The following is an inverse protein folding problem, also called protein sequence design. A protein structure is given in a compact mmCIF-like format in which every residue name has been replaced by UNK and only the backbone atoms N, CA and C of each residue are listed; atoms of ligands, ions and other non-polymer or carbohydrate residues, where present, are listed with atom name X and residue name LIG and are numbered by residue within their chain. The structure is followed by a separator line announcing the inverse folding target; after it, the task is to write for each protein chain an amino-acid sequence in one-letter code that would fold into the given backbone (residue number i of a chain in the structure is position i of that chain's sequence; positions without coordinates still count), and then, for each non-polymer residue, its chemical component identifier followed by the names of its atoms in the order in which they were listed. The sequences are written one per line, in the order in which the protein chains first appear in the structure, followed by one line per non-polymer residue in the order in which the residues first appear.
data_IF_884770947411
#
_entry.id   IF_884770947411
#
_cell.length_a   1.000
_cell.length_b   1.000
_cell.length_c   1.000
_cell.angle_alpha   90.00
_cell.angle_beta   90.00
_cell.angle_gamma   90.00
#
_symmetry.space_group_name_H-M   'P 1'
#
loop_
_entity.id
_entity.type
_entity.pdbx_description
1 polymer ?
#
# COMPACT_ATOMS: atom_id res chain seq x y z
N UNK A 1 -1.41 -25.40 -1.48
CA UNK A 1 -2.00 -25.17 -2.66
C UNK A 1 -0.87 -25.46 -4.21
N UNK A 2 -0.52 -26.64 -4.36
CA UNK A 2 0.14 -26.89 -5.37
C UNK A 2 0.51 -26.07 -6.80
N UNK A 3 1.83 -25.00 -6.64
CA UNK A 3 1.66 -24.32 -8.07
C UNK A 3 2.29 -25.13 -9.30
N UNK A 4 1.81 -26.27 -9.43
CA UNK A 4 2.06 -27.01 -10.77
C UNK A 4 0.81 -27.30 -11.28
N UNK A 5 -0.06 -27.37 -10.25
CA UNK A 5 -1.59 -27.90 -11.22
C UNK A 5 -2.79 -26.39 -11.32
N UNK A 6 -2.48 -25.99 -12.83
CA UNK A 6 -3.50 -25.11 -13.22
C UNK A 6 -4.71 -25.49 -12.47
N UNK A 7 -5.30 -24.43 -11.32
CA UNK A 7 -6.48 -25.16 -10.82
C UNK A 7 -7.76 -25.09 -11.85
N UNK A 8 -7.82 -26.05 -11.89
CA UNK A 8 -9.36 -26.75 -12.78
C UNK A 8 -10.54 -26.64 -12.12
N UNK A 9 -11.16 -25.02 -12.32
CA UNK A 9 -12.33 -24.86 -11.38
C UNK A 9 -13.42 -25.99 -12.07
N UNK A 10 -13.67 -26.74 -10.83
CA UNK A 10 -15.10 -27.85 -10.86
C UNK A 10 -16.20 -26.82 -10.61
N UNK A 11 -16.72 -26.71 -11.88
CA UNK A 11 -18.33 -25.82 -12.13
C UNK A 11 -19.74 -26.93 -11.78
N UNK A 12 -19.79 -26.08 -10.29
CA UNK A 12 -20.51 -27.30 -9.89
C UNK A 12 -22.00 -26.83 -10.21
N UNK A 13 -22.79 -25.54 -10.66
CA UNK A 13 -23.60 -24.74 -10.98
C UNK A 13 -24.06 -23.39 -11.92
N UNK A 14 -24.68 -23.26 -12.83
CA UNK A 14 -25.04 -21.98 -12.93
C UNK A 14 -25.92 -21.42 -12.82
N UNK A 15 -26.19 -19.88 -12.11
CA UNK A 15 -27.62 -19.20 -11.40
C UNK A 15 -27.46 -17.71 -12.25
N UNK A 16 -28.64 -17.31 -12.09
CA UNK A 16 -28.63 -16.09 -12.40
C UNK A 16 -29.11 -14.88 -11.24
N UNK A 17 -28.26 -14.09 -11.46
CA UNK A 17 -28.35 -13.28 -10.45
C UNK A 17 -29.40 -13.13 -9.65
N UNK A 18 -30.86 -12.73 -10.05
CA UNK A 18 -32.28 -12.75 -9.61
C UNK A 18 -32.37 -14.11 -9.16
N UNK A 19 -32.02 -15.15 -9.07
CA UNK A 19 -31.77 -16.21 -8.06
C UNK A 19 -31.49 -16.28 -6.85
N UNK A 20 -30.64 -15.37 -6.94
CA UNK A 20 -29.60 -14.99 -5.41
C UNK A 20 -30.30 -13.71 -4.50
N UNK A 21 -30.84 -13.25 -4.95
CA UNK A 21 -31.32 -12.06 -4.13
C UNK A 21 -32.69 -13.07 -3.23
N UNK A 22 -32.84 -12.58 -1.70
CA UNK A 22 -32.98 -12.34 -0.78
C UNK A 22 -32.84 -13.77 0.27
N UNK A 23 -31.34 -14.28 -0.09
CA UNK A 23 -30.47 -15.01 0.34
C UNK A 23 -30.26 -14.50 2.11
N UNK A 24 -30.15 -15.07 2.39
CA UNK A 24 -29.58 -14.71 3.97
C UNK A 24 -28.01 -15.02 4.07
N UNK A 25 -26.92 -14.58 4.28
CA UNK A 25 -25.60 -14.65 4.70
C UNK A 25 -24.74 -14.32 5.21
N UNK A 26 -24.10 -15.08 5.90
CA UNK A 26 -23.10 -14.44 7.33
C UNK A 26 -22.20 -13.72 6.67
N UNK A 27 -22.06 -12.37 6.96
CA UNK A 27 -21.26 -11.54 6.50
C UNK A 27 -19.97 -11.60 7.59
N UNK A 28 -18.39 -11.88 7.21
CA UNK A 28 -17.70 -11.73 8.33
C UNK A 28 -17.15 -10.30 8.53
N UNK A 29 -17.17 -10.09 9.84
CA UNK A 29 -17.09 -9.03 10.88
C UNK A 29 -18.01 -7.78 10.90
N UNK A 30 -19.28 -8.01 10.24
CA UNK A 30 -20.22 -7.22 9.96
C UNK A 30 -21.38 -7.56 11.61
N UNK A 31 -21.36 -6.23 12.05
CA UNK A 31 -22.19 -5.78 13.26
C UNK A 31 -23.16 -7.02 13.04
N UNK A 32 -24.11 -6.61 11.80
CA UNK A 32 -25.63 -7.73 11.75
C UNK A 32 -25.13 -9.14 12.22
N UNK A 33 -24.87 -9.96 13.34
CA UNK A 33 -24.05 -10.77 13.66
C UNK A 33 -25.09 -12.13 12.92
N UNK A 34 -26.56 -11.96 13.08
CA UNK A 34 -27.65 -13.05 12.36
C UNK A 34 -27.63 -13.08 11.05
N UNK A 35 -26.61 -12.28 10.78
CA UNK A 35 -26.40 -12.39 9.13
C UNK A 35 -26.98 -11.07 7.98
N UNK A 36 -26.54 -10.77 7.19
CA UNK A 36 -26.94 -9.83 6.05
C UNK A 36 -28.09 -10.90 4.72
N UNK A 37 -28.52 -9.33 4.11
CA UNK A 37 -29.40 -10.25 2.91
C UNK A 37 -29.00 -9.73 1.47
N UNK A 38 -28.70 -10.69 0.31
CA UNK A 38 -28.42 -10.73 -0.94
C UNK A 38 -29.31 -9.52 -1.55
N UNK A 39 -29.44 -8.58 -2.03
CA UNK A 39 -30.40 -7.32 -2.47
C UNK A 39 -29.48 -6.88 -4.05
N UNK A 40 -30.52 -6.82 -4.57
CA UNK A 40 -30.56 -6.33 -6.10
C UNK A 40 -29.83 -4.62 -6.38
N UNK A 41 -28.88 -4.77 -6.78
CA UNK A 41 -27.99 -3.34 -6.86
C UNK A 41 -27.76 -2.81 -8.74
N UNK A 42 -28.50 -2.13 -9.68
CA UNK A 42 -28.53 -2.08 -10.96
C UNK A 42 -27.30 -1.38 -11.61
N UNK A 43 -26.23 -1.12 -10.91
CA UNK A 43 -24.95 -0.26 -11.35
C UNK A 43 -23.75 -1.41 -11.48
N UNK A 44 -24.15 -2.88 -11.25
CA UNK A 44 -22.96 -3.40 -11.07
C UNK A 44 -22.34 -4.30 -11.98
N UNK A 45 -21.07 -3.72 -12.63
CA UNK A 45 -20.88 -4.74 -14.30
C UNK A 45 -19.83 -5.89 -13.86
N UNK A 46 -20.75 -6.71 -14.16
CA UNK A 46 -20.45 -8.37 -14.60
C UNK A 46 -19.01 -8.72 -14.81
N UNK A 47 -18.05 -7.81 -15.68
CA UNK A 47 -16.85 -7.56 -16.29
C UNK A 47 -16.20 -7.21 -14.85
N UNK A 48 -16.21 -6.70 -13.97
CA UNK A 48 -15.49 -6.54 -13.22
C UNK A 48 -15.54 -7.08 -11.67
N UNK A 49 -14.84 -7.54 -11.14
CA UNK A 49 -14.77 -8.60 -9.47
C UNK A 49 -14.94 -9.82 -9.87
N UNK A 50 -16.00 -10.20 -9.06
CA UNK A 50 -16.91 -11.38 -8.96
C UNK A 50 -18.05 -11.23 -9.51
N UNK A 51 -18.18 -10.19 -9.61
CA UNK A 51 -20.21 -9.65 -9.88
C UNK A 51 -20.60 -9.55 -8.96
N UNK A 52 -20.22 -9.93 -7.43
CA UNK A 52 -20.87 -9.40 -6.13
C UNK A 52 -20.21 -8.57 -5.23
N UNK A 53 -20.95 -7.57 -4.57
CA UNK A 53 -20.41 -6.16 -4.02
C UNK A 53 -20.67 -6.62 -2.47
N UNK A 54 -19.77 -6.22 -1.36
CA UNK A 54 -20.71 -6.18 -0.31
C UNK A 54 -21.07 -4.88 -0.12
N UNK A 55 -21.50 -4.37 0.40
CA UNK A 55 -23.00 -3.29 0.79
C UNK A 55 -22.44 -3.14 1.94
N UNK A 56 -22.08 -1.69 1.90
CA UNK A 56 -20.84 -0.90 3.06
C UNK A 56 -21.88 0.77 2.93
N UNK A 57 -22.85 1.46 3.34
CA UNK A 57 -23.41 2.35 2.74
C UNK A 57 -23.08 3.07 3.90
N UNK A 58 -22.59 3.13 5.10
CA UNK A 58 -21.85 4.62 5.45
C UNK A 58 -20.58 5.21 4.80
N UNK A 59 -19.91 4.16 3.83
CA UNK A 59 -18.85 4.79 2.66
C UNK A 59 -18.49 4.94 1.62
N UNK A 60 -19.83 4.12 1.00
CA UNK A 60 -19.65 3.66 -0.50
C UNK A 60 -21.23 4.61 -0.74
N UNK A 61 -20.99 5.28 -1.33
CA UNK A 61 -22.37 6.18 -2.38
C UNK A 61 -23.12 5.45 -3.30
N UNK A 62 -22.82 4.56 -3.77
CA UNK A 62 -23.49 3.78 -4.47
C UNK A 62 -24.48 2.79 -3.74
N UNK A 63 -24.11 2.21 -2.41
CA UNK A 63 -24.26 1.02 -1.67
C UNK A 63 -25.23 2.15 -1.50
N UNK A 64 -25.14 3.39 -0.56
CA UNK A 64 -26.46 3.78 -0.32
C UNK A 64 -27.52 4.32 -0.51
N UNK A 65 -27.07 4.80 -1.92
CA UNK A 65 -28.12 5.10 -2.77
C UNK A 65 -29.05 3.69 -3.24
N UNK A 66 -28.41 2.77 -3.26
CA UNK A 66 -29.12 1.66 -3.24
C UNK A 66 -29.93 1.27 -2.72
N UNK A 67 -29.44 1.34 -1.27
CA UNK A 67 -30.25 0.85 0.13
C UNK A 67 -31.52 1.54 0.49
N UNK A 68 -31.15 3.10 0.05
CA UNK A 68 -32.18 3.76 0.32
C UNK A 68 -33.63 3.82 -0.73
N UNK A 69 -32.75 3.29 -2.18
CA UNK A 69 -33.93 3.22 -3.28
C UNK A 69 -34.65 2.36 -3.06
N UNK A 70 -34.48 1.15 -2.65
CA UNK A 70 -35.03 -0.25 -2.03
C UNK A 70 -35.79 -0.36 -0.69
N UNK A 71 -35.51 0.83 -0.03
CA UNK A 71 -36.38 1.03 1.22
C UNK A 71 -37.59 1.91 0.80
N UNK A 72 -37.26 2.69 -0.38
CA UNK A 72 -38.04 3.97 -1.06
C UNK A 72 -39.73 3.67 -1.43
N UNK A 73 -38.81 2.51 -2.55
CA UNK A 73 -39.74 1.86 -3.44
C UNK A 73 -40.42 0.48 -3.05
N UNK A 74 -41.27 0.51 -2.93
CA UNK A 74 -42.29 -1.10 -2.72
C UNK A 74 -42.26 -1.55 -3.98
N UNK A 75 -42.43 -0.89 -4.86
CA UNK A 75 -42.70 -1.71 -6.43
C UNK A 75 -40.83 -2.40 -7.11
N UNK A 76 -40.45 -1.77 -5.98
CA UNK A 76 -38.80 -2.27 -6.38
C UNK A 76 -38.67 -3.69 -5.61
N UNK A 77 -38.97 -3.68 -4.31
CA UNK A 77 -38.87 -4.85 -3.48
C UNK A 77 -39.64 -5.53 -3.88
N UNK A 78 -41.32 -5.35 -4.21
CA UNK A 78 -42.28 -6.66 -4.90
C UNK A 78 -41.82 -7.19 -6.16
N UNK A 79 -40.84 -5.85 -6.92
CA UNK A 79 -40.01 -6.76 -8.54
C UNK A 79 -39.11 -7.93 -8.26
N UNK A 80 -38.68 -7.71 -7.14
CA UNK A 80 -37.36 -8.62 -6.57
C UNK A 80 -37.66 -9.87 -5.74
N UNK A 81 -39.28 -9.89 -5.14
CA UNK A 81 -39.59 -10.38 -4.46
C UNK A 81 -38.69 -10.70 -2.90
N UNK A 82 -38.29 -8.93 -2.21
CA UNK A 82 -37.30 -8.81 -1.15
C UNK A 82 -38.77 -8.36 -0.26
N UNK A 83 -38.57 -9.25 1.31
CA UNK A 83 -39.96 -8.69 2.00
C UNK A 83 -39.10 -7.20 2.68
N UNK A 84 -39.84 -7.01 3.67
CA UNK A 84 -39.65 -5.66 4.58
C UNK A 84 -38.75 -6.23 5.68
N UNK A 85 -38.26 -6.89 6.24
CA UNK A 85 -37.68 -7.93 7.56
C UNK A 85 -36.38 -7.94 6.51
N UNK A 86 -35.84 -7.77 5.17
CA UNK A 86 -34.53 -8.16 4.66
C UNK A 86 -33.76 -6.85 4.45
N UNK A 87 -34.29 -5.45 4.78
CA UNK A 87 -34.25 -4.50 4.14
C UNK A 87 -34.07 -3.18 5.55
N UNK A 88 -36.04 -3.21 5.69
CA UNK A 88 -36.10 -2.19 6.97
C UNK A 88 -35.40 -1.97 8.12
N UNK A 89 -34.89 -3.09 8.89
CA UNK A 89 -33.83 -3.76 9.91
C UNK A 89 -32.48 -2.78 9.67
N UNK A 90 -31.87 -2.72 8.48
CA UNK A 90 -30.69 -2.25 8.06
C UNK A 90 -30.39 -1.14 8.25
N UNK A 91 -29.78 -0.32 9.24
CA UNK A 91 -29.22 0.80 8.87
C UNK A 91 -27.47 0.87 8.32
N UNK A 92 -27.14 2.19 8.09
CA UNK A 92 -25.64 2.51 7.79
C UNK A 92 -25.21 2.37 9.30
N UNK A 93 -23.97 1.68 9.43
CA UNK A 93 -23.23 1.54 10.36
C UNK A 93 -21.72 2.21 10.61
N UNK A 94 -21.89 3.06 11.32
CA UNK A 94 -20.36 3.67 11.45
C UNK A 94 -18.98 3.02 11.89
N UNK A 95 -18.61 2.96 10.82
CA UNK A 95 -17.07 2.35 10.71
C UNK A 95 -15.99 3.17 11.04
N UNK A 96 -15.74 4.27 10.02
CA UNK A 96 -14.81 5.31 9.97
C UNK A 96 -15.96 6.52 9.78
N UNK A 97 -14.91 7.30 10.49
CA UNK A 97 -14.74 9.16 10.83
C UNK A 97 -14.03 9.50 9.48
N UNK A 98 -14.57 9.95 8.31
CA UNK A 98 -13.78 10.87 7.79
C UNK A 98 -14.00 12.17 8.23
N UNK A 99 -12.52 12.90 8.03
CA UNK A 99 -12.37 14.13 8.13
C UNK A 99 -13.13 14.91 7.62
N UNK A 100 -14.07 15.86 7.98
CA UNK A 100 -14.89 16.94 7.10
C UNK A 100 -16.10 16.47 6.36
N UNK A 101 -16.29 15.06 6.63
CA UNK A 101 -17.13 14.42 6.10
C UNK A 101 -18.07 13.43 7.17
N UNK A 102 -17.72 12.99 8.47
CA UNK A 102 -18.34 12.68 9.41
C UNK A 102 -18.14 11.06 9.23
N UNK A 103 -18.60 10.58 10.46
CA UNK A 103 -18.85 9.01 10.45
C UNK A 103 -19.69 8.23 9.78
N UNK A 104 -20.73 8.75 8.55
CA UNK A 104 -21.28 8.71 7.44
C UNK A 104 -20.96 8.95 6.20
N UNK A 105 -19.44 9.25 5.48
CA UNK A 105 -19.65 10.04 4.51
C UNK A 105 -20.03 9.99 3.44
N UNK A 106 -20.52 8.80 3.15
CA UNK A 106 -21.38 8.22 1.74
C UNK A 106 -22.80 8.96 2.03
N UNK A 107 -23.50 8.89 3.15
CA UNK A 107 -24.86 9.77 3.65
C UNK A 107 -24.39 10.95 3.65
N UNK A 108 -23.60 11.58 4.23
CA UNK A 108 -23.41 13.19 3.78
C UNK A 108 -23.13 13.50 2.51
N UNK A 109 -21.96 12.81 2.18
CA UNK A 109 -22.12 13.86 0.64
C UNK A 109 -23.31 12.77 -0.42
N UNK A 110 -23.83 12.09 -0.50
CA UNK A 110 -25.47 12.09 -1.23
C UNK A 110 -26.54 12.85 -0.67
N UNK A 111 -26.34 13.28 0.55
CA UNK A 111 -27.18 14.19 1.04
C UNK A 111 -27.02 15.91 0.53
N UNK A 112 -25.61 16.20 0.35
CA UNK A 112 -25.14 17.32 0.13
C UNK A 112 -24.71 17.44 -1.40
N UNK A 113 -24.70 16.27 -2.39
CA UNK A 113 -24.62 16.39 -3.75
C UNK A 113 -26.50 16.10 -4.23
N UNK A 114 -27.37 16.39 -3.05
CA UNK A 114 -28.86 16.02 -3.77
C UNK A 114 -29.27 14.80 -4.14
N UNK A 115 -28.09 14.24 -3.99
CA UNK A 115 -28.67 12.85 -5.30
C UNK A 115 -30.10 11.90 -4.73
N UNK A 116 -30.57 11.47 -6.03
CA UNK A 116 -32.50 11.00 -5.38
C UNK A 116 -32.07 9.87 -5.75
N UNK A 117 -31.08 8.94 -6.05
CA UNK A 117 -31.90 7.44 -7.07
C UNK A 117 -30.01 6.60 -6.75
N UNK A 118 -30.13 5.58 -7.00
CA UNK A 118 -29.21 4.74 -7.69
C UNK A 118 -28.99 4.72 -9.14
N UNK A 119 -29.65 5.37 -10.52
CA UNK A 119 -29.74 5.90 -11.32
C UNK A 119 -29.22 7.37 -11.66
N UNK A 120 -28.79 7.85 -10.78
CA UNK A 120 -28.03 9.03 -11.00
C UNK A 120 -26.30 8.98 -11.16
N UNK A 121 -26.36 8.11 -12.40
CA UNK A 121 -24.89 7.36 -12.30
C UNK A 121 -23.44 8.72 -12.37
N UNK A 122 -24.11 9.44 -13.15
CA UNK A 122 -22.95 10.55 -13.28
C UNK A 122 -22.35 11.25 -11.93
N UNK A 123 -23.38 11.91 -11.36
CA UNK A 123 -23.37 12.51 -9.58
C UNK A 123 -22.83 11.16 -8.53
N UNK A 124 -23.15 9.97 -8.90
CA UNK A 124 -22.59 8.80 -7.65
C UNK A 124 -21.33 8.75 -8.51
N UNK A 125 -20.61 8.98 -9.37
CA UNK A 125 -19.72 8.58 -9.60
C UNK A 125 -18.10 9.70 -8.90
N UNK A 126 -19.08 11.09 -8.61
CA UNK A 126 -18.37 12.45 -8.53
C UNK A 126 -18.21 12.36 -7.01
N UNK A 127 -19.33 11.52 -6.23
CA UNK A 127 -19.85 11.36 -5.01
C UNK A 127 -18.74 10.66 -4.65
N UNK A 128 -18.62 9.34 -5.14
CA UNK A 128 -17.77 8.43 -4.92
C UNK A 128 -16.28 8.61 -4.77
N UNK A 129 -15.71 9.41 -6.04
CA UNK A 129 -14.45 10.31 -5.66
C UNK A 129 -14.41 11.37 -4.52
N UNK A 130 -15.30 12.25 -4.34
CA UNK A 130 -14.99 12.75 -3.14
C UNK A 130 -15.22 11.82 -1.85
N UNK A 131 -16.10 10.65 -1.18
CA UNK A 131 -15.89 9.97 -0.38
C UNK A 131 -14.26 9.91 -0.47
N UNK A 132 -14.22 9.00 -1.53
CA UNK A 132 -13.00 8.03 -1.70
C UNK A 132 -11.84 9.13 -1.64
N UNK A 133 -11.37 9.95 -2.54
CA UNK A 133 -10.70 11.01 -2.12
C UNK A 133 -10.56 11.45 -0.53
N UNK A 134 -11.65 12.06 0.49
CA UNK A 134 -11.70 12.47 1.79
C UNK A 134 -11.14 10.93 2.66
N UNK A 135 -11.58 9.73 2.54
CA UNK A 135 -11.32 8.51 2.95
C UNK A 135 -9.68 8.23 2.72
N UNK A 136 -9.16 8.55 1.57
CA UNK A 136 -8.22 7.88 1.41
C UNK A 136 -6.68 8.87 1.93
N UNK A 137 -7.08 9.86 2.76
CA UNK A 137 -5.96 10.91 3.55
C UNK A 137 -5.85 9.63 4.50
N UNK A 138 -6.28 9.50 5.20
CA UNK A 138 -6.97 8.87 6.45
C UNK A 138 -6.87 7.08 6.40
N UNK A 139 -6.85 6.72 5.32
CA UNK A 139 -6.98 5.31 4.47
C UNK A 139 -5.19 4.83 4.67
N UNK A 140 -4.48 5.54 3.80
CA UNK A 140 -3.51 5.73 3.55
C UNK A 140 -2.52 5.56 5.36
N UNK A 141 -2.88 6.01 6.26
CA UNK A 141 -2.12 6.01 7.51
C UNK A 141 -2.95 4.39 8.17
N UNK A 142 -4.41 4.49 7.86
CA UNK A 142 -4.95 3.20 8.39
C UNK A 142 -4.31 1.92 7.63
N UNK A 143 -4.16 1.77 6.58
CA UNK A 143 -3.51 0.41 5.72
C UNK A 143 -1.71 0.44 6.50
N UNK A 144 -0.84 1.90 7.29
CA UNK A 144 0.16 1.65 7.61
C UNK A 144 -0.13 1.06 9.11
N UNK A 145 -1.40 1.30 9.85
CA UNK A 145 -1.44 0.91 11.28
C UNK A 145 -1.96 -0.38 11.13
N UNK A 146 -2.90 -0.82 10.20
CA UNK A 146 -3.59 -2.62 9.62
C UNK A 146 -2.15 -3.39 9.38
N UNK A 147 -0.93 -2.86 8.86
CA UNK A 147 -0.30 -3.78 8.61
C UNK A 147 0.45 -3.76 9.52
N UNK A 148 1.06 -3.07 10.27
CA UNK A 148 2.03 -3.10 11.48
C UNK A 148 1.79 -3.92 12.18
N UNK A 149 0.13 -3.71 12.36
CA UNK A 149 -0.49 -5.25 13.06
C UNK A 149 -0.86 -6.38 12.93
N UNK A 150 -0.89 -6.53 11.31
CA UNK A 150 -0.63 -8.10 10.79
C UNK A 150 0.32 -8.17 10.63
N UNK A 151 1.70 -8.14 10.17
CA UNK A 151 2.80 -8.16 10.02
C UNK A 151 3.54 -9.13 10.82
N UNK A 152 3.84 -10.27 10.25
CA UNK A 152 4.72 -11.20 10.93
C UNK A 152 6.19 -11.43 10.17
N UNK A 153 6.99 -12.25 10.71
CA UNK A 153 8.55 -12.64 9.97
C UNK A 153 7.65 -12.92 8.15
N UNK A 154 9.09 -12.34 7.72
CA UNK A 154 9.58 -12.26 6.37
C UNK A 154 10.55 -12.35 6.03
N UNK A 155 9.99 -13.56 5.27
CA UNK A 155 11.22 -14.15 4.50
C UNK A 155 11.78 -13.47 3.72
N UNK A 156 13.20 -13.27 4.01
CA UNK A 156 13.95 -11.82 3.43
C UNK A 156 14.83 -12.71 2.24
N UNK A 157 14.72 -13.22 2.04
CA UNK A 157 15.72 -14.86 1.83
C UNK A 157 15.49 -15.25 0.42
N UNK A 158 15.90 -15.95 -0.88
CA UNK A 158 15.65 -17.00 -1.71
C UNK A 158 16.59 -17.39 -3.12
N UNK A 159 16.77 -18.46 -3.13
CA UNK A 159 18.03 -18.98 -3.81
C UNK A 159 17.99 -18.88 -5.76
N UNK A 160 17.08 -18.58 -6.01
CA UNK A 160 16.90 -18.03 -7.26
C UNK A 160 16.40 -16.56 -7.91
N UNK A 161 17.09 -16.49 -8.85
CA UNK A 161 16.85 -14.85 -9.07
C UNK A 161 18.25 -13.49 -9.41
N UNK A 162 18.20 -12.46 -9.48
CA UNK A 162 19.37 -11.59 -9.21
C UNK A 162 19.38 -11.20 -8.01
N UNK A 163 20.27 -10.50 -7.62
CA UNK A 163 19.93 -9.49 -6.60
C UNK A 163 21.56 -9.81 -5.64
N UNK A 164 21.71 -9.38 -3.98
CA UNK A 164 22.72 -9.37 -3.26
C UNK A 164 22.97 -10.41 -2.71
N UNK A 165 23.91 -11.42 -2.61
CA UNK A 165 23.88 -12.56 -1.46
C UNK A 165 23.93 -12.32 -0.08
N UNK A 166 23.58 -12.90 0.66
CA UNK A 166 24.08 -12.95 2.19
C UNK A 166 25.49 -12.78 2.62
N UNK A 167 26.23 -12.26 3.42
CA UNK A 167 27.78 -11.86 3.50
C UNK A 167 28.10 -13.26 4.34
N UNK A 168 27.38 -13.90 5.41
CA UNK A 168 27.58 -15.12 5.52
C UNK A 168 27.10 -16.21 5.16
N UNK A 169 26.32 -16.34 4.02
CA UNK A 169 25.85 -17.73 3.09
C UNK A 169 25.70 -17.31 2.04
N UNK A 170 26.44 -17.54 1.27
CA UNK A 170 26.35 -17.14 -0.75
C UNK A 170 25.49 -18.03 -1.19
N UNK A 171 24.88 -19.08 -0.61
CA UNK A 171 23.79 -19.95 -0.76
C UNK A 171 22.30 -18.80 -1.53
N UNK A 172 22.32 -18.18 -0.40
CA UNK A 172 20.73 -17.28 -0.46
C UNK A 172 20.96 -15.78 -0.80
N UNK A 173 20.49 -15.42 -1.71
CA UNK A 173 20.21 -13.92 -2.43
C UNK A 173 19.19 -13.82 -1.41
N UNK A 174 19.56 -11.85 -0.99
CA UNK A 174 18.13 -11.23 -0.58
C UNK A 174 17.02 -10.94 -1.60
N UNK A 175 15.76 -10.74 -1.14
CA UNK A 175 14.99 -10.71 -2.05
C UNK A 175 14.64 -8.94 -2.21
N UNK A 176 13.74 -8.82 -3.36
CA UNK A 176 14.00 -7.65 -3.91
C UNK A 176 12.80 -6.40 -2.59
N UNK A 177 12.09 -6.81 -2.04
CA UNK A 177 11.65 -6.54 -1.25
C UNK A 177 12.87 -6.21 0.24
N UNK A 178 13.40 -6.55 0.65
CA UNK A 178 14.22 -6.47 1.80
C UNK A 178 15.93 -5.58 1.53
N UNK A 179 16.57 -5.66 -0.05
CA UNK A 179 17.81 -5.02 -0.12
C UNK A 179 17.36 -3.57 -0.93
N UNK A 180 15.68 -3.14 -0.66
CA UNK A 180 14.87 -1.69 -1.38
C UNK A 180 14.70 -0.69 -0.35
N UNK A 181 15.05 -1.31 1.22
CA UNK A 181 14.33 -0.31 2.52
C UNK A 181 15.08 1.10 3.16
N UNK A 182 16.24 0.80 2.51
CA UNK A 182 17.24 1.89 3.40
C UNK A 182 18.38 2.52 2.19
N UNK A 183 18.17 1.92 0.68
CA UNK A 183 18.85 2.71 -0.73
C UNK A 183 18.65 4.38 -1.08
N UNK A 184 18.11 5.07 -0.15
CA UNK A 184 18.16 6.20 -0.13
C UNK A 184 19.22 6.77 0.45
N UNK A 185 19.45 6.59 1.78
CA UNK A 185 20.84 6.91 2.27
C UNK A 185 22.18 6.51 1.40
N UNK A 186 22.22 5.33 0.50
CA UNK A 186 22.98 5.68 -0.68
C UNK A 186 23.06 6.43 -1.73
N UNK A 187 22.03 7.06 -1.80
CA UNK A 187 22.15 8.18 -2.75
C UNK A 187 22.56 9.13 -2.05
N UNK A 188 22.50 9.84 -1.31
CA UNK A 188 23.34 10.81 -0.69
C UNK A 188 24.58 11.14 -0.91
N UNK A 189 25.32 9.43 -1.22
CA UNK A 189 26.78 9.31 -1.49
C UNK A 189 27.24 8.36 -2.93
N UNK A 190 26.52 8.33 -3.31
CA UNK A 190 26.56 7.44 -4.84
C UNK A 190 27.24 8.37 -6.13
N UNK A 191 27.30 9.45 -5.91
CA UNK A 191 27.83 10.36 -6.88
C UNK A 191 29.11 10.71 -6.81
N UNK A 192 29.50 10.35 -5.42
CA UNK A 192 31.03 10.22 -4.52
C UNK A 192 31.58 9.00 -5.22
N UNK A 193 31.10 8.05 -5.17
CA UNK A 193 31.51 6.54 -5.08
C UNK A 193 31.58 5.99 -6.36
N UNK A 194 30.55 6.09 -7.17
CA UNK A 194 30.21 5.87 -8.92
C UNK A 194 30.10 6.76 -10.11
N UNK A 195 29.69 7.89 -9.43
CA UNK A 195 29.47 9.53 -11.00
C UNK A 195 28.59 9.46 -11.85
N UNK A 196 27.81 8.29 -11.33
CA UNK A 196 26.73 7.78 -12.85
C UNK A 196 26.90 6.65 -13.29
N UNK A 197 28.35 6.13 -12.98
CA UNK A 197 28.36 5.11 -13.16
C UNK A 197 27.25 3.50 -13.08
N UNK A 198 26.40 3.74 -13.93
CA UNK A 198 25.21 3.02 -13.39
C UNK A 198 25.70 1.41 -12.84
N UNK A 199 26.60 0.47 -13.34
CA UNK A 199 26.99 -0.69 -12.96
C UNK A 199 28.16 -0.94 -11.71
N UNK A 200 28.46 0.54 -11.98
CA UNK A 200 29.76 0.55 -10.59
C UNK A 200 30.55 -0.13 -10.56
N UNK A 201 31.01 -0.82 -12.18
CA UNK A 201 32.54 -1.45 -13.25
C UNK A 201 33.01 -0.64 -12.90
N UNK A 202 33.09 0.60 -12.85
CA UNK A 202 34.03 1.81 -12.61
C UNK A 202 34.82 2.30 -11.95
N UNK A 203 35.92 2.74 -11.19
CA UNK A 203 35.78 3.57 -9.98
C UNK A 203 35.34 5.30 -10.51
N UNK A 204 34.54 5.48 -8.89
CA UNK A 204 33.97 6.94 -9.27
C UNK A 204 35.44 7.86 -9.05
N UNK A 205 35.08 9.35 -9.13
CA UNK A 205 35.70 10.48 -9.33
C UNK A 205 37.15 10.42 -8.49
N UNK A 206 37.40 9.50 -7.50
CA UNK A 206 37.95 9.67 -6.51
C UNK A 206 38.84 8.13 -6.27
N UNK A 207 38.14 7.21 -6.89
CA UNK A 207 39.25 6.15 -7.28
C UNK A 207 38.74 4.96 -5.97
N UNK A 208 37.75 5.22 -5.24
CA UNK A 208 37.02 4.16 -4.30
C UNK A 208 36.89 3.04 -5.26
N UNK A 209 37.79 1.62 -4.58
CA UNK A 209 37.02 0.84 -5.11
C UNK A 209 35.98 -0.01 -4.09
N UNK A 210 34.94 -0.87 -4.82
CA UNK A 210 33.84 -1.67 -3.82
C UNK A 210 34.80 -2.31 -2.77
N UNK A 211 36.03 -2.97 -2.67
CA UNK A 211 36.23 -3.78 -1.66
C UNK A 211 36.82 -2.57 -0.34
N UNK A 212 36.63 -1.39 -0.50
CA UNK A 212 37.62 -0.63 0.38
C UNK A 212 35.95 -0.27 1.25
N UNK A 213 35.23 -0.58 0.96
CA UNK A 213 33.94 0.14 1.58
C UNK A 213 33.42 -0.76 2.63
N UNK A 214 33.66 -1.33 3.27
CA UNK A 214 34.00 -2.11 4.45
C UNK A 214 32.55 -1.71 5.75
N UNK A 215 32.31 -2.47 6.51
CA UNK A 215 31.28 -2.30 7.34
C UNK A 215 31.72 -0.76 8.30
N UNK A 216 33.22 -0.88 8.75
CA UNK A 216 33.34 0.66 9.62
C UNK A 216 33.26 1.64 8.85
N UNK A 217 33.66 1.86 7.46
CA UNK A 217 33.14 2.22 6.76
C UNK A 217 32.00 3.29 6.36
N UNK A 218 31.10 2.43 6.26
CA UNK A 218 29.36 2.66 6.50
C UNK A 218 29.24 2.84 7.58
N UNK A 219 29.20 2.81 8.58
CA UNK A 219 28.99 2.73 10.05
C UNK A 219 29.60 4.40 10.36
N UNK A 220 30.82 4.74 10.39
CA UNK A 220 31.36 5.65 10.03
C UNK A 220 30.51 7.11 9.38
N UNK A 221 29.94 6.27 8.15
CA UNK A 221 29.56 7.41 7.58
C UNK A 221 28.11 7.55 7.40
N UNK A 222 27.26 6.27 8.17
CA UNK A 222 25.57 6.62 8.48
C UNK A 222 25.65 6.22 9.74
N UNK A 223 25.99 5.78 10.47
CA UNK A 223 26.07 5.79 12.29
C UNK A 223 26.77 6.67 13.04
N UNK A 224 28.18 7.09 12.43
CA UNK A 224 28.79 8.33 12.81
C UNK A 224 29.91 7.64 14.14
N UNK A 225 29.88 6.18 13.74
CA UNK A 225 30.94 5.45 14.92
C UNK A 225 32.12 4.86 14.01
N UNK A 226 32.97 4.60 14.88
CA UNK A 226 34.21 4.92 14.40
C UNK A 226 35.03 5.98 14.84
N UNK A 227 36.59 5.85 14.78
CA UNK A 227 37.60 7.04 14.25
C UNK A 227 37.78 6.92 13.49
N UNK A 228 37.77 7.62 12.32
CA UNK A 228 38.02 8.18 11.01
C UNK A 228 39.22 7.72 10.41
N UNK A 229 40.53 8.27 11.57
CA UNK A 229 42.22 8.31 11.70
C UNK A 229 41.69 6.73 11.96
N UNK A 230 41.71 5.68 12.49
CA UNK A 230 41.82 4.68 13.07
C UNK A 230 41.45 3.57 11.51
N UNK A 231 40.18 4.19 11.05
CA UNK A 231 39.60 3.55 9.89
C UNK A 231 40.14 3.49 8.57
N UNK A 232 41.15 4.74 8.70
CA UNK A 232 41.84 4.64 7.12
C UNK A 232 42.94 3.93 7.80
N UNK A 233 43.14 4.07 8.92
CA UNK A 233 44.84 3.38 8.90
C UNK A 233 44.77 1.67 8.71
N UNK A 234 43.56 1.15 8.61
CA UNK A 234 43.30 -0.43 8.28
C UNK A 234 43.03 -0.13 7.10
N UNK A 235 42.93 0.71 6.29
CA UNK A 235 42.18 0.57 4.66
C UNK A 235 43.68 0.39 4.05
N UNK A 236 44.38 -0.79 3.74
CA UNK A 236 45.81 -0.87 2.63
C UNK A 236 45.00 -0.57 1.42
N UNK A 237 46.21 0.05 0.22
CA UNK A 237 45.96 0.48 -0.86
C UNK A 237 44.21 0.88 -1.38
N UNK A 238 43.73 1.75 -0.45
CA UNK A 238 42.63 2.33 -0.51
C UNK A 238 42.71 4.16 -0.95
N UNK A 239 42.42 4.84 -1.54
CA UNK A 239 42.79 6.24 -2.05
C UNK A 239 41.19 6.94 -1.12
N UNK A 240 41.06 6.51 -0.01
CA UNK A 240 40.15 6.87 0.93
C UNK A 240 40.94 7.76 2.17
N UNK A 241 40.64 9.23 2.45
CA UNK A 241 41.21 9.88 3.28
C UNK A 241 40.35 10.27 4.10
N UNK A 242 40.76 10.51 5.16
CA UNK A 242 40.01 11.48 6.63
C UNK A 242 39.31 12.25 6.22
N UNK A 243 40.04 12.90 4.98
CA UNK A 243 38.59 14.33 4.61
C UNK A 243 37.55 13.55 3.58
N UNK A 244 38.00 12.81 2.95
CA UNK A 244 36.66 12.48 1.99
C UNK A 244 36.10 11.40 2.72
N UNK A 245 36.69 10.79 3.72
CA UNK A 245 35.42 10.18 4.87
C UNK A 245 34.84 11.29 5.56
N UNK A 246 34.96 12.16 6.02
CA UNK A 246 34.17 12.98 6.19
C UNK A 246 32.99 13.74 5.78
N UNK A 247 33.96 14.34 4.28
CA UNK A 247 32.82 14.08 3.25
C UNK A 247 31.59 13.19 2.89
N UNK A 248 31.94 12.20 2.77
CA UNK A 248 30.71 11.44 2.63
C UNK A 248 29.69 11.42 3.86
N UNK A 249 30.24 11.87 4.89
CA UNK A 249 29.12 11.75 6.32
C UNK A 249 28.50 12.98 6.05
N UNK A 250 29.04 14.09 5.79
CA UNK A 250 28.66 15.17 5.22
C UNK A 250 27.40 15.50 4.61
N UNK A 251 27.74 14.54 3.12
CA UNK A 251 26.69 14.39 2.50
C UNK A 251 25.33 14.16 2.69
N UNK A 252 25.64 12.58 3.43
CA UNK A 252 24.60 12.07 4.06
C UNK A 252 23.67 12.75 5.47
N UNK A 253 24.24 13.55 6.07
CA UNK A 253 23.61 14.29 7.32
C UNK A 253 23.38 15.70 6.61
N UNK A 254 23.67 16.53 5.45
CA UNK A 254 23.02 17.73 5.16
C UNK A 254 21.35 16.82 4.39
N UNK A 255 21.48 15.89 3.45
CA UNK A 255 20.68 15.01 2.99
C UNK A 255 19.49 14.73 3.44
N UNK A 256 19.66 13.83 4.57
CA UNK A 256 18.58 13.45 5.22
C UNK A 256 18.39 13.94 6.45
N UNK A 257 17.17 13.90 6.73
CA UNK A 257 16.06 12.49 6.43
C UNK A 257 15.29 13.04 4.98
N UNK A 258 15.05 11.34 4.54
CA UNK A 258 13.82 11.39 3.71
C UNK A 258 12.48 12.16 3.99
N UNK A 259 12.71 13.63 3.53
CA UNK A 259 11.62 14.56 3.16
C UNK A 259 10.31 13.23 2.61
N UNK A 260 10.61 13.39 1.47
CA UNK A 260 9.36 12.93 1.48
C UNK A 260 9.25 11.62 0.30
N UNK A 261 8.89 10.54 0.35
CA UNK A 261 8.68 9.21 -0.34
C UNK A 261 7.67 9.09 -1.12
N UNK A 262 7.00 9.12 -2.35
CA UNK A 262 5.91 9.04 -2.98
C UNK A 262 5.76 7.43 -3.90
N UNK A 263 4.77 7.05 -3.46
CA UNK A 263 4.91 5.81 -4.60
C UNK A 263 3.35 5.23 -4.34
N UNK A 264 2.73 4.37 -5.51
CA UNK A 264 1.42 3.56 -5.15
C UNK A 264 1.22 3.01 -4.11
N UNK A 265 -0.39 3.19 -3.89
CA UNK A 265 -1.37 2.70 -2.53
C UNK A 265 -0.74 1.17 -2.45
N UNK A 266 -0.51 0.59 -3.59
CA UNK A 266 -0.01 -1.08 -3.62
C UNK A 266 1.30 -1.56 -2.67
N UNK A 267 2.17 -1.01 -2.32
CA UNK A 267 3.59 -0.50 -1.75
C UNK A 267 3.35 -0.40 -0.08
N UNK A 268 1.75 0.14 0.08
CA UNK A 268 1.87 0.64 1.70
C UNK A 268 2.56 -0.99 2.95
N UNK A 269 1.62 -2.13 1.91
CA UNK A 269 1.46 -3.26 3.38
C UNK A 269 2.85 -3.93 2.95
N UNK A 270 3.85 -3.98 2.16
CA UNK A 270 4.80 -4.25 2.50
C UNK A 270 6.41 -3.33 2.08
N UNK A 271 6.90 -2.67 1.30
CA UNK A 271 8.27 -2.14 1.15
C UNK A 271 8.15 -0.75 1.47
N UNK A 272 6.62 0.19 1.86
CA UNK A 272 6.53 1.24 2.73
C UNK A 272 6.64 1.16 4.13
N UNK A 273 6.10 0.04 4.47
CA UNK A 273 5.91 -0.17 6.02
C UNK A 273 7.55 -0.75 6.39
N UNK A 274 8.24 -2.15 5.46
CA UNK A 274 9.56 -2.55 5.58
C UNK A 274 10.35 -1.21 5.67
N UNK A 275 10.58 0.07 5.12
CA UNK A 275 11.21 0.98 4.98
C UNK A 275 11.45 1.68 5.86
N UNK A 276 9.90 2.13 6.65
CA UNK A 276 9.52 2.55 8.08
C UNK A 276 10.69 1.34 8.96
N UNK A 277 10.36 0.19 9.34
CA UNK A 277 11.15 -0.70 10.17
C UNK A 277 12.54 -1.10 10.12
N UNK A 278 12.61 -0.78 8.71
CA UNK A 278 14.58 -0.91 8.77
C UNK A 278 15.22 0.54 9.03
N UNK A 279 14.53 1.58 8.92
CA UNK A 279 14.94 3.31 9.05
C UNK A 279 14.84 3.03 10.69
N UNK A 280 13.90 2.46 11.37
CA UNK A 280 13.63 2.77 12.86
C UNK A 280 14.40 1.92 13.57
N UNK A 281 15.27 0.45 12.80
CA UNK A 281 15.99 -0.36 13.14
C UNK A 281 17.23 -0.02 13.32
N UNK A 282 18.08 0.39 12.16
CA UNK A 282 19.29 1.16 11.73
C UNK A 282 19.21 2.66 12.16
N UNK A 283 18.74 3.40 12.62
CA UNK A 283 18.85 4.45 13.41
C UNK A 283 17.64 4.63 14.92
N UNK A 284 18.14 3.63 15.77
CA UNK A 284 16.76 3.87 16.84
C UNK A 284 17.13 4.82 17.31
N UNK A 285 18.19 5.95 17.72
CA UNK A 285 18.32 6.73 18.32
C UNK A 285 18.39 8.08 18.26
N UNK A 286 18.16 8.41 16.95
CA UNK A 286 18.49 9.16 15.69
C UNK A 286 17.04 9.54 14.96
N UNK A 287 15.82 9.52 16.00
CA UNK A 287 15.02 10.05 15.19
C UNK A 287 14.60 11.32 14.12
N UNK A 288 15.91 12.32 13.93
CA UNK A 288 15.81 13.06 12.77
C UNK A 288 16.00 12.61 11.36
N UNK A 289 17.03 11.35 11.71
CA UNK A 289 16.92 10.54 10.05
C UNK A 289 15.88 9.29 10.32
N UNK A 290 14.87 9.46 10.55
CA UNK A 290 13.66 8.82 10.22
C UNK A 290 12.76 9.34 9.02
N UNK A 291 12.02 9.06 8.41
CA UNK A 291 11.38 9.46 7.19
C UNK A 291 10.30 10.29 7.41
N UNK A 292 10.44 11.82 7.18
CA UNK A 292 9.36 12.80 7.53
C UNK A 292 7.76 12.51 6.71
N UNK A 293 7.92 11.82 5.53
CA UNK A 293 6.23 11.72 5.32
C UNK A 293 6.87 10.80 3.81
N UNK A 294 5.27 10.43 3.87
CA UNK A 294 4.96 8.99 2.61
C UNK A 294 3.55 9.64 1.94
N UNK A 295 3.99 9.87 0.46
CA UNK A 295 2.58 10.36 -0.51
C UNK A 295 2.16 9.05 -0.66
N UNK A 296 1.17 8.04 -0.99
CA UNK A 296 0.97 7.28 -1.78
C UNK A 296 -0.45 7.52 -3.01
N UNK A 297 0.11 6.88 -4.07
CA UNK A 297 -0.79 7.75 -4.82
C UNK A 297 -1.90 6.18 -5.83
N UNK A 298 -2.87 6.49 -6.19
CA UNK A 298 -4.05 5.74 -6.74
C UNK A 298 -2.88 4.99 -8.36
N UNK A 299 -3.63 3.82 -8.80
CA UNK A 299 -2.96 3.31 -9.98
C UNK A 299 -3.72 4.22 -10.66
N UNK A 300 -2.50 4.69 -11.62
CA UNK A 300 -2.39 5.22 -12.90
C UNK A 300 -3.59 4.64 -14.19
N UNK A 301 -4.41 4.84 -14.85
CA UNK A 301 -5.29 4.47 -15.43
C UNK A 301 -5.42 5.45 -16.79
N UNK A 302 -6.05 4.63 -17.79
CA UNK A 302 -5.62 4.85 -19.02
C UNK A 302 -7.39 5.05 -19.50
N UNK A 303 -7.64 5.87 -20.40
CA UNK A 303 -8.83 5.72 -20.84
C UNK A 303 -10.11 5.02 -20.28
N UNK A 304 -9.66 5.70 -18.79
CA UNK A 304 -10.71 5.49 -17.41
C UNK A 304 -10.36 3.50 -17.71
N UNK A 305 -9.80 2.71 -17.94
CA UNK A 305 -9.33 1.79 -17.88
C UNK A 305 -8.20 1.37 -17.17
N UNK A 306 -8.19 -0.11 -16.73
CA UNK A 306 -6.91 -0.22 -15.54
C UNK A 306 -5.92 -0.88 -17.28
N UNK A 307 -4.70 -0.17 -17.29
CA UNK A 307 -3.44 -0.47 -18.20
C UNK A 307 -3.10 -1.90 -17.75
N UNK A 308 -3.40 -2.64 -18.62
CA UNK A 308 -2.66 -3.80 -18.74
C UNK A 308 -1.73 -3.48 -19.41
N UNK A 309 -0.35 -4.25 -19.16
CA UNK A 309 1.02 -4.13 -19.72
C UNK A 309 0.83 -5.24 -20.69
N UNK A 310 1.21 -5.59 -22.08
CA UNK A 310 0.85 -6.94 -22.51
C UNK A 310 2.81 -7.92 -22.27
#
# INVERSE_FOLDING_TARGET
LDPSSSAKLDVVAHVKGVELFGLKVKAPLSMYTEGVYTLPMLSIKSTKGTGVVTSVPSDSPDDWAALRDIKKKPALREKYNITDDMVMPYEPVEIIETPGLGKLAAVTVVDQMKIQSQNDTDKLLEAKEKVYKAGFYDGVRRSFEATLNWLHEHACSRTYGLGTHLPWDEKWLIESLSDSTIYMAYYTVAHILQQGCLRGDKPGPFGINPEHMTPEVWDFIFLGEGDPSKIIEQQHKSTLTVDLLKRLRREFLFWYPVDLRSSGKDLIPNHLTYYLYNHTAIWPNQPELWPRSVLANGHLLLNSSKTVGY
#
